data_IF_544150079858
#
_entry.id   IF_544150079858
#
_cell.length_a   1.000
_cell.length_b   1.000
_cell.length_c   1.000
_cell.angle_alpha   90.00
_cell.angle_beta   90.00
_cell.angle_gamma   90.00
#
_symmetry.space_group_name_H-M   'P 1'
#
loop_
_entity.id
_entity.type
_entity.pdbx_description
1 polymer ?
#
# COMPACT_ATOMS: atom_id res chain seq x y z
N UNK A 1 13.00 -73.35 -54.77
CA UNK A 1 11.96 -72.90 -54.03
C UNK A 1 11.42 -72.17 -52.72
N UNK A 2 11.26 -70.68 -53.33
CA UNK A 2 11.30 -69.56 -52.22
C UNK A 2 10.06 -69.98 -50.80
N UNK A 3 10.57 -69.87 -49.52
CA UNK A 3 9.61 -69.38 -48.73
C UNK A 3 9.07 -68.15 -48.44
N UNK A 4 8.26 -67.61 -48.97
CA UNK A 4 7.24 -66.19 -48.69
C UNK A 4 7.27 -65.59 -47.34
N UNK A 5 7.85 -65.50 -47.13
CA UNK A 5 7.45 -64.57 -45.49
C UNK A 5 6.18 -63.48 -45.82
N UNK A 6 5.22 -62.93 -45.42
CA UNK A 6 4.12 -61.88 -45.02
C UNK A 6 4.69 -61.06 -43.65
N UNK A 7 4.87 -60.27 -44.49
CA UNK A 7 5.34 -58.55 -43.72
C UNK A 7 3.83 -57.92 -43.05
N UNK A 8 3.51 -58.05 -42.05
CA UNK A 8 2.33 -57.48 -41.36
C UNK A 8 2.37 -56.46 -40.91
N UNK A 9 2.26 -54.77 -41.61
CA UNK A 9 2.74 -53.85 -41.14
C UNK A 9 1.66 -53.00 -40.30
N UNK A 10 2.08 -52.37 -39.23
CA UNK A 10 0.83 -52.20 -38.65
C UNK A 10 1.45 -50.68 -38.47
N UNK A 11 -0.09 -49.38 -38.37
CA UNK A 11 -0.02 -48.26 -38.46
C UNK A 11 -0.24 -48.41 -37.56
N UNK A 12 0.56 -47.58 -36.20
CA UNK A 12 0.45 -46.73 -35.07
C UNK A 12 0.52 -45.21 -35.16
N UNK A 13 -1.15 -45.07 -35.66
CA UNK A 13 -1.53 -43.55 -35.24
C UNK A 13 -1.49 -42.78 -33.34
N UNK A 14 -0.65 -42.01 -33.76
CA UNK A 14 -0.19 -41.75 -32.32
C UNK A 14 -0.94 -40.32 -32.07
N UNK A 15 -1.83 -40.16 -31.20
CA UNK A 15 -2.73 -38.98 -30.83
C UNK A 15 -1.58 -37.79 -30.68
N UNK A 16 -1.44 -36.67 -31.32
CA UNK A 16 -0.73 -35.30 -31.64
C UNK A 16 -1.52 -34.62 -29.70
N UNK A 17 -1.18 -34.82 -28.53
CA UNK A 17 -1.60 -34.26 -27.52
C UNK A 17 -1.19 -32.14 -28.13
N UNK A 18 -2.13 -31.56 -28.42
CA UNK A 18 -2.05 -30.42 -28.54
C UNK A 18 -1.41 -29.57 -27.70
N UNK A 19 -0.08 -29.20 -27.83
CA UNK A 19 0.40 -28.16 -26.83
C UNK A 19 -0.21 -26.97 -26.55
N UNK A 20 -1.01 -26.72 -25.27
CA UNK A 20 -1.42 -25.59 -25.03
C UNK A 20 -0.41 -24.51 -25.11
N UNK A 21 0.05 -23.50 -25.62
CA UNK A 21 0.79 -22.19 -25.93
C UNK A 21 1.10 -21.76 -24.02
N UNK A 22 1.99 -22.38 -23.99
CA UNK A 22 2.60 -22.21 -22.22
C UNK A 22 2.99 -20.51 -22.41
N UNK A 23 2.53 -19.34 -21.36
CA UNK A 23 2.68 -18.18 -21.87
C UNK A 23 4.44 -17.72 -21.70
N UNK A 24 4.93 -17.39 -22.78
CA UNK A 24 6.73 -16.86 -22.66
C UNK A 24 6.87 -16.04 -21.74
N UNK A 25 7.21 -16.37 -20.43
CA UNK A 25 7.58 -15.47 -19.82
C UNK A 25 8.58 -14.36 -20.64
N UNK A 26 8.19 -13.20 -20.54
CA UNK A 26 9.67 -12.46 -21.05
C UNK A 26 10.40 -12.08 -20.03
N UNK A 27 11.62 -12.70 -19.93
CA UNK A 27 12.26 -12.31 -18.68
C UNK A 27 13.24 -10.79 -18.75
N UNK A 28 12.92 -9.98 -19.72
CA UNK A 28 13.12 -8.79 -19.91
C UNK A 28 12.39 -7.86 -18.89
N UNK A 29 11.28 -8.18 -18.18
CA UNK A 29 10.36 -7.69 -17.57
C UNK A 29 9.91 -8.53 -16.26
N UNK A 30 10.77 -7.97 -15.65
CA UNK A 30 10.83 -8.41 -14.29
C UNK A 30 9.08 -9.04 -13.96
N UNK A 31 9.06 -10.07 -13.36
CA UNK A 31 8.00 -11.27 -12.90
C UNK A 31 7.45 -10.33 -11.75
N UNK A 32 6.40 -9.05 -12.11
CA UNK A 32 5.91 -8.11 -11.17
C UNK A 32 4.25 -8.54 -11.32
N UNK A 33 3.84 -8.09 -10.06
CA UNK A 33 2.58 -8.31 -9.49
C UNK A 33 1.65 -7.51 -10.27
N UNK A 34 0.80 -8.07 -10.57
CA UNK A 34 -0.51 -7.39 -11.44
C UNK A 34 -1.77 -6.89 -10.19
N UNK A 35 -1.52 -5.45 -10.48
CA UNK A 35 -2.51 -4.51 -8.89
C UNK A 35 -3.63 -4.14 -10.26
N UNK A 36 -3.59 -4.37 -11.19
CA UNK A 36 -4.90 -4.14 -12.00
C UNK A 36 -6.31 -4.15 -11.68
N UNK A 37 -7.18 -3.55 -11.63
CA UNK A 37 -8.87 -3.41 -11.45
C UNK A 37 -8.83 -2.42 -10.27
N UNK A 38 -10.54 -2.90 -10.00
CA UNK A 38 -10.97 -1.96 -8.79
C UNK A 38 -11.23 -2.65 -7.57
N UNK A 39 -10.98 -1.79 -6.50
CA UNK A 39 -10.61 -2.31 -5.43
C UNK A 39 -11.70 -1.10 -4.06
N UNK A 40 -12.50 -2.47 -3.34
CA UNK A 40 -13.80 -1.87 -2.70
C UNK A 40 -13.03 -2.03 -1.28
N UNK A 41 -12.87 -1.11 -0.23
CA UNK A 41 -12.48 -1.34 1.60
C UNK A 41 -13.30 -2.06 2.01
N UNK A 42 -12.47 -3.35 2.21
CA UNK A 42 -13.43 -4.32 4.00
C UNK A 42 -13.14 -3.89 4.76
N UNK A 43 -14.36 -3.20 5.58
CA UNK A 43 -14.05 -1.97 6.82
C UNK A 43 -13.95 -3.46 7.60
N UNK A 44 -14.45 -4.77 7.41
CA UNK A 44 -14.05 -5.88 8.57
C UNK A 44 -13.10 -6.00 8.94
N UNK A 45 -11.93 -6.49 7.81
CA UNK A 45 -10.61 -6.54 7.96
C UNK A 45 -9.67 -5.52 7.85
N UNK A 46 -10.24 -3.90 7.86
CA UNK A 46 -9.33 -2.50 7.36
C UNK A 46 -9.12 -2.25 9.19
N UNK A 47 -7.95 -1.99 9.74
CA UNK A 47 -7.71 -1.37 10.87
C UNK A 47 -9.19 -0.33 11.57
N UNK A 48 -9.25 0.03 12.60
CA UNK A 48 -9.80 1.29 12.73
C UNK A 48 -8.44 1.79 13.80
N UNK A 49 -8.75 3.17 13.46
CA UNK A 49 -7.38 4.17 13.94
C UNK A 49 -8.21 4.67 15.32
N UNK A 50 -9.16 4.55 16.08
CA UNK A 50 -8.93 5.08 17.21
C UNK A 50 -8.87 3.56 18.39
N UNK A 51 -9.37 2.59 17.52
CA UNK A 51 -8.86 1.31 18.63
C UNK A 51 -7.28 1.35 18.38
N UNK A 52 -6.33 1.74 16.90
CA UNK A 52 -5.02 1.16 17.27
C UNK A 52 -4.33 3.12 17.99
N UNK A 53 -4.91 3.86 17.71
CA UNK A 53 -4.56 4.78 19.01
C UNK A 53 -4.20 4.45 20.01
N UNK A 54 -5.60 4.13 20.73
CA UNK A 54 -6.09 3.19 21.93
C UNK A 54 -4.97 2.08 22.61
N UNK A 55 -4.46 1.20 21.79
CA UNK A 55 -3.92 0.30 21.55
C UNK A 55 -2.37 0.50 22.05
N UNK A 56 -1.46 1.68 20.84
CA UNK A 56 -0.83 2.11 21.13
C UNK A 56 -0.38 3.11 22.39
N UNK A 57 -1.32 3.96 23.01
CA UNK A 57 -1.71 4.61 24.07
C UNK A 57 -1.77 3.33 25.34
N UNK A 58 -1.78 2.28 25.51
CA UNK A 58 -2.12 1.26 26.33
C UNK A 58 -0.58 0.76 26.93
N UNK A 59 0.06 0.58 25.44
CA UNK A 59 1.38 -0.13 25.53
C UNK A 59 2.52 0.74 25.92
N UNK A 60 2.50 2.10 25.64
CA UNK A 60 2.99 2.79 25.91
C UNK A 60 3.01 3.00 27.60
N UNK A 61 1.59 3.41 28.29
CA UNK A 61 1.33 3.14 29.75
C UNK A 61 2.12 1.69 30.28
N UNK A 62 1.99 0.89 30.04
CA UNK A 62 2.35 -0.47 30.27
C UNK A 62 3.96 -0.69 30.59
N UNK A 63 4.86 -0.31 29.28
CA UNK A 63 6.72 0.04 29.19
C UNK A 63 6.53 1.20 30.00
N UNK A 64 5.94 2.09 30.64
CA UNK A 64 5.94 3.39 31.54
C UNK A 64 6.06 2.38 33.28
N UNK A 65 4.61 1.57 33.27
CA UNK A 65 5.34 0.77 34.15
C UNK A 65 5.91 -0.38 34.70
N UNK A 66 6.67 -1.26 33.29
CA UNK A 66 7.46 -1.99 33.86
C UNK A 66 9.14 -1.51 34.10
N UNK A 67 9.03 0.31 33.57
CA UNK A 67 10.44 1.01 34.15
C UNK A 67 10.47 1.27 35.58
N UNK A 68 9.23 1.55 36.14
CA UNK A 68 9.16 1.60 37.37
C UNK A 68 9.26 0.85 38.27
N UNK A 69 8.88 -0.60 38.04
CA UNK A 69 8.81 -1.93 38.83
C UNK A 69 9.85 -2.37 38.36
N UNK A 70 10.96 -2.11 37.55
CA UNK A 70 12.42 -2.79 37.82
C UNK A 70 13.04 -2.37 39.31
N UNK A 71 13.58 -3.53 39.61
CA UNK A 71 14.22 -3.00 41.45
C UNK A 71 15.63 -2.56 41.39
N UNK A 72 16.31 -1.84 41.85
CA UNK A 72 17.03 -0.96 42.43
C UNK A 72 18.27 -1.74 42.20
N UNK A 73 18.91 -1.43 41.09
CA UNK A 73 20.41 -1.97 41.32
C UNK A 73 21.68 -1.41 40.18
N UNK A 74 20.97 -0.71 39.67
CA UNK A 74 21.67 0.57 38.15
C UNK A 74 21.71 2.04 38.39
N UNK A 75 20.75 2.60 40.20
CA UNK A 75 20.98 3.39 40.12
C UNK A 75 22.06 4.31 40.61
N UNK A 76 22.96 4.07 40.65
CA UNK A 76 24.09 5.39 41.13
C UNK A 76 24.22 6.21 39.67
N UNK A 77 23.87 7.60 40.09
CA UNK A 77 24.53 8.51 39.42
C UNK A 77 23.54 9.36 38.56
N UNK A 78 21.34 8.89 38.80
CA UNK A 78 21.11 10.29 38.35
C UNK A 78 20.00 9.94 39.52
N UNK A 79 19.63 11.41 40.12
CA UNK A 79 19.26 12.23 40.88
C UNK A 79 17.63 11.79 40.83
N UNK A 80 17.03 12.36 41.90
CA UNK A 80 15.52 11.31 42.16
C UNK A 80 14.31 12.46 41.38
N UNK A 81 13.86 11.63 40.40
CA UNK A 81 12.52 12.24 39.59
C UNK A 81 11.27 12.23 41.01
N UNK A 82 11.49 12.75 41.69
CA UNK A 82 9.91 13.29 42.71
C UNK A 82 8.49 13.08 41.92
N UNK A 83 7.40 12.91 42.40
CA UNK A 83 6.35 12.57 41.93
C UNK A 83 4.94 13.31 42.24
N UNK A 84 4.69 14.23 41.72
CA UNK A 84 3.30 14.53 42.16
C UNK A 84 2.25 14.49 41.42
N UNK A 85 1.22 14.58 41.57
CA UNK A 85 0.21 14.68 40.42
C UNK A 85 -0.10 14.97 39.38
N UNK A 86 -0.80 15.32 38.83
CA UNK A 86 -1.29 15.81 37.61
C UNK A 86 0.30 16.13 36.54
N UNK A 87 0.47 15.49 35.67
CA UNK A 87 1.21 15.36 34.35
C UNK A 87 2.78 15.84 34.51
N UNK A 88 3.45 14.27 34.82
CA UNK A 88 5.09 14.80 34.64
C UNK A 88 5.02 13.31 32.71
N UNK A 89 5.11 14.67 32.12
CA UNK A 89 5.92 14.16 30.62
C UNK A 89 7.35 14.28 31.16
N UNK A 90 8.10 13.10 31.20
CA UNK A 90 9.52 13.35 30.81
C UNK A 90 9.95 13.65 30.02
N UNK A 91 10.65 15.10 29.70
CA UNK A 91 11.23 15.16 28.13
C UNK A 91 11.94 14.29 27.84
N UNK A 92 12.06 13.42 26.89
CA UNK A 92 12.30 13.55 25.52
C UNK A 92 12.12 14.41 24.58
N UNK A 93 12.94 15.40 24.57
CA UNK A 93 12.85 16.66 23.66
C UNK A 93 13.02 15.97 22.06
N UNK A 94 12.29 15.04 21.26
CA UNK A 94 11.96 15.56 19.98
C UNK A 94 11.20 16.42 19.45
N UNK A 95 11.61 17.04 18.62
CA UNK A 95 10.23 17.80 17.96
C UNK A 95 9.46 17.20 16.75
N UNK A 96 8.72 16.15 17.23
CA UNK A 96 8.00 15.07 16.31
C UNK A 96 6.68 15.63 16.90
N UNK A 97 6.09 15.52 15.62
CA UNK A 97 4.60 15.19 15.43
C UNK A 97 3.83 14.35 16.65
N UNK A 98 2.58 14.70 17.55
CA UNK A 98 1.96 14.00 18.23
C UNK A 98 1.40 12.67 17.93
N UNK A 99 1.22 11.84 18.69
CA UNK A 99 0.81 10.29 17.73
C UNK A 99 -0.65 10.93 17.52
N UNK A 100 -1.54 11.44 18.35
CA UNK A 100 -2.84 11.90 17.98
C UNK A 100 -3.07 12.61 16.44
N UNK A 101 -2.26 13.47 16.49
CA UNK A 101 -1.89 14.39 14.95
C UNK A 101 -1.74 13.01 13.81
N UNK A 102 -0.85 12.71 14.10
CA UNK A 102 -0.16 11.14 13.22
C UNK A 102 -1.28 10.54 12.81
N UNK A 103 -1.93 10.07 13.99
CA UNK A 103 -3.50 8.91 13.69
C UNK A 103 -4.64 9.96 12.73
N UNK A 104 -4.60 11.00 12.73
CA UNK A 104 -5.60 11.93 12.23
C UNK A 104 -5.03 12.30 10.51
N UNK A 105 -4.07 12.13 10.43
CA UNK A 105 -3.59 12.31 9.33
C UNK A 105 -3.51 10.47 8.50
N UNK A 106 -3.67 10.00 9.26
CA UNK A 106 -3.32 8.28 8.64
C UNK A 106 -4.56 8.09 8.04
N UNK A 107 -5.83 8.14 9.15
CA UNK A 107 -6.93 8.09 8.71
C UNK A 107 -7.38 9.11 7.59
N UNK A 108 -7.09 9.92 7.73
CA UNK A 108 -7.61 11.26 6.72
C UNK A 108 -7.12 10.50 5.24
N UNK A 109 -6.04 10.05 5.00
CA UNK A 109 -4.82 9.32 3.91
C UNK A 109 -5.70 7.86 3.50
N UNK A 110 -6.21 7.43 4.62
CA UNK A 110 -6.56 6.08 4.61
C UNK A 110 -8.76 5.71 4.03
N UNK A 111 -8.83 7.40 4.14
CA UNK A 111 -10.85 7.68 4.00
C UNK A 111 -10.99 7.09 2.92
N UNK A 112 -10.46 6.37 1.75
CA UNK A 112 -11.17 5.98 0.41
C UNK A 112 -11.43 4.21 0.89
N UNK A 113 -13.32 4.48 0.69
CA UNK A 113 -13.65 3.34 0.37
C UNK A 113 -13.22 2.63 -0.60
N UNK A 114 -12.84 3.36 -2.26
CA UNK A 114 -12.69 2.46 -3.07
C UNK A 114 -11.35 3.55 -3.95
N UNK A 115 -10.41 2.17 -4.15
CA UNK A 115 -9.48 2.74 -5.36
C UNK A 115 -9.36 2.07 -7.14
N UNK A 116 -9.36 2.74 -7.54
CA UNK A 116 -8.89 2.01 -9.18
C UNK A 116 -7.50 1.69 -9.36
N UNK A 117 -7.00 0.90 -9.74
CA UNK A 117 -5.32 0.29 -10.09
C UNK A 117 -5.12 0.53 -11.62
N UNK A 118 -4.61 1.33 -12.66
CA UNK A 118 -4.41 1.04 -13.58
C UNK A 118 -2.78 0.56 -13.54
N UNK A 119 -2.45 -0.54 -14.43
CA UNK A 119 -1.21 -0.94 -14.52
C UNK A 119 -0.70 -1.33 -16.24
N UNK A 120 0.16 -0.32 -16.64
CA UNK A 120 0.68 -0.70 -17.86
C UNK A 120 2.30 -1.04 -17.86
N UNK A 121 2.78 -0.57 -18.77
CA UNK A 121 4.51 -1.45 -19.44
C UNK A 121 5.04 0.26 -18.96
N UNK A 122 4.69 1.15 -18.37
CA UNK A 122 5.17 2.81 -18.30
C UNK A 122 4.88 3.05 -16.61
N UNK A 123 4.10 3.13 -16.70
CA UNK A 123 3.34 3.11 -15.08
C UNK A 123 2.25 2.38 -14.31
N UNK A 124 2.17 2.41 -13.23
CA UNK A 124 1.08 2.09 -12.10
C UNK A 124 0.09 3.51 -11.61
N UNK A 125 -0.82 3.32 -11.76
CA UNK A 125 -1.75 4.40 -11.36
C UNK A 125 -2.62 3.77 -10.68
N UNK A 126 -2.62 4.80 -9.25
CA UNK A 126 -3.54 4.10 -8.19
C UNK A 126 -4.32 5.27 -8.03
N UNK A 127 -5.98 5.79 -8.57
CA UNK A 127 -6.79 6.39 -8.48
C UNK A 127 -7.64 6.55 -7.38
N UNK A 128 -8.02 7.80 -6.40
CA UNK A 128 -8.29 7.50 -5.51
C UNK A 128 -9.25 8.78 -5.03
N UNK A 129 -10.54 8.26 -4.95
CA UNK A 129 -11.72 9.85 -4.91
C UNK A 129 -11.22 11.03 -4.19
N UNK A 130 -11.44 12.44 -4.54
CA UNK A 130 -10.71 13.09 -4.02
C UNK A 130 -10.13 13.06 -3.24
N UNK A 131 -8.53 12.80 -3.41
CA UNK A 131 -7.22 12.73 -3.55
C UNK A 131 -6.45 12.46 -5.11
N UNK A 132 -4.97 13.24 -4.84
CA UNK A 132 -4.20 13.08 -5.97
C UNK A 132 -3.65 11.20 -5.92
N UNK A 133 -3.81 11.15 -7.65
CA UNK A 133 -3.14 9.80 -8.21
C UNK A 133 -2.18 9.61 -7.04
N UNK A 134 -1.89 8.06 -6.76
CA UNK A 134 -0.15 7.87 -6.62
C UNK A 134 0.02 7.59 -8.02
N UNK A 135 1.17 8.13 -8.67
CA UNK A 135 1.66 7.67 -9.95
C UNK A 135 3.25 7.24 -9.88
N UNK A 136 3.27 5.92 -10.00
CA UNK A 136 4.61 4.90 -10.43
C UNK A 136 4.57 4.61 -11.62
N UNK A 137 6.20 5.79 -12.22
CA UNK A 137 6.52 5.16 -13.96
C UNK A 137 7.60 3.98 -12.82
N UNK A 138 7.45 3.15 -14.50
CA UNK A 138 8.23 1.84 -14.15
C UNK A 138 9.20 1.68 -15.26
N UNK A 139 9.42 2.70 -16.29
CA UNK A 139 10.25 3.03 -17.64
C UNK A 139 11.52 3.79 -16.89
N UNK A 140 12.62 3.97 -17.42
CA UNK A 140 13.46 5.00 -16.97
C UNK A 140 13.40 5.91 -17.19
N UNK A 141 12.89 6.54 -18.26
CA UNK A 141 11.65 7.84 -18.55
C UNK A 141 11.10 8.47 -17.57
N UNK A 142 10.29 7.51 -16.94
CA UNK A 142 8.88 7.40 -15.63
C UNK A 142 9.50 7.76 -14.42
N UNK A 143 10.92 7.13 -14.23
CA UNK A 143 11.16 7.27 -13.12
C UNK A 143 11.79 7.91 -12.61
N UNK A 144 11.83 9.56 -12.89
CA UNK A 144 11.97 10.67 -11.61
C UNK A 144 11.14 11.05 -11.01
N UNK A 145 11.86 11.22 -9.66
CA UNK A 145 11.27 11.52 -8.79
C UNK A 145 10.37 12.59 -8.90
N UNK A 146 8.82 13.10 -8.38
CA UNK A 146 8.09 14.00 -8.49
C UNK A 146 8.93 15.49 -7.24
N UNK A 147 9.29 16.25 -7.66
CA UNK A 147 9.88 17.01 -6.60
C UNK A 147 9.34 18.42 -7.16
N UNK A 148 8.35 19.14 -5.78
CA UNK A 148 7.64 20.33 -5.41
C UNK A 148 7.48 21.11 -4.23
N UNK A 149 7.31 21.56 -4.28
CA UNK A 149 6.96 22.90 -3.14
C UNK A 149 6.50 22.27 -2.26
N UNK A 150 5.30 21.23 -1.89
CA UNK A 150 5.08 20.51 -1.53
C UNK A 150 5.54 19.33 -1.19
N UNK A 151 6.04 19.01 -1.29
CA UNK A 151 7.10 17.56 -0.50
C UNK A 151 7.57 17.19 -1.85
N UNK A 152 8.56 15.65 -1.69
CA UNK A 152 8.86 14.75 -2.87
C UNK A 152 8.02 13.24 -2.75
N UNK A 153 7.64 12.80 -3.85
CA UNK A 153 7.51 11.61 -4.35
C UNK A 153 8.03 10.71 -4.61
N UNK A 154 8.50 9.71 -4.40
CA UNK A 154 9.42 8.72 -5.02
C UNK A 154 8.48 7.04 -4.71
N UNK A 155 8.59 6.46 -5.95
CA UNK A 155 7.74 4.79 -5.93
C UNK A 155 8.65 3.89 -6.24
N UNK A 156 8.31 2.70 -5.90
CA UNK A 156 9.20 1.82 -6.44
C UNK A 156 8.47 0.24 -6.12
N UNK A 157 9.73 -0.77 -6.82
CA UNK A 157 9.11 -2.09 -6.12
C UNK A 157 10.26 -2.62 -5.27
N UNK A 158 9.90 -2.80 -3.83
CA UNK A 158 10.11 -3.52 -3.06
C UNK A 158 9.98 -5.27 -3.05
N UNK A 159 10.51 -6.23 -3.74
CA UNK A 159 10.14 -7.39 -4.15
C UNK A 159 8.89 -7.45 -5.18
N UNK A 160 7.42 -8.45 -3.85
CA UNK A 160 6.63 -8.17 -4.85
C UNK A 160 5.42 -6.73 -4.70
N UNK A 161 5.90 -6.16 -3.83
CA UNK A 161 5.09 -4.75 -3.07
C UNK A 161 5.56 -3.35 -3.72
N UNK A 162 4.19 -2.88 -4.35
CA UNK A 162 4.34 -1.58 -4.58
C UNK A 162 4.73 -0.73 -3.77
N UNK A 163 5.52 0.54 -3.70
CA UNK A 163 6.20 1.40 -2.60
C UNK A 163 5.98 2.81 -3.12
N UNK A 164 5.06 3.47 -2.07
CA UNK A 164 5.26 5.00 -2.08
C UNK A 164 5.90 5.35 -0.89
N UNK A 165 6.43 6.53 -1.13
CA UNK A 165 7.05 7.13 -0.34
C UNK A 165 7.26 8.52 -0.93
N UNK A 166 6.09 9.57 0.23
CA UNK A 166 5.83 10.89 -0.10
C UNK A 166 7.04 11.54 1.19
N UNK A 167 7.70 12.48 1.28
CA UNK A 167 8.30 13.38 2.10
C UNK A 167 7.58 14.74 1.69
N UNK A 168 7.08 14.73 3.24
CA UNK A 168 6.45 16.16 3.20
C UNK A 168 7.30 17.69 3.42
N UNK A 169 7.10 18.73 3.23
CA UNK A 169 7.16 19.53 4.07
C UNK A 169 7.31 19.69 5.47
N UNK A 170 8.50 20.17 6.74
CA UNK A 170 8.52 19.77 8.20
C UNK A 170 8.50 18.49 8.42
N UNK A 171 9.74 17.81 7.57
CA UNK A 171 10.14 16.44 7.87
C UNK A 171 8.89 15.47 8.79
N UNK A 172 8.43 15.05 7.80
CA UNK A 172 7.06 14.41 7.92
C UNK A 172 7.28 13.60 6.56
N UNK A 173 6.78 12.24 6.84
CA UNK A 173 6.86 11.12 6.01
C UNK A 173 6.07 10.22 5.88
N UNK A 174 5.16 10.13 4.82
CA UNK A 174 4.24 9.24 4.51
C UNK A 174 4.89 8.01 3.84
N UNK A 175 4.69 6.83 3.93
CA UNK A 175 4.65 5.38 3.24
C UNK A 175 3.56 4.54 2.75
N UNK A 176 3.60 3.99 1.72
CA UNK A 176 2.14 3.70 1.25
C UNK A 176 3.04 2.28 0.74
N UNK A 177 2.17 1.40 1.28
CA UNK A 177 3.00 0.00 0.61
C UNK A 177 1.85 -1.13 0.38
N UNK A 178 1.69 -1.33 -1.21
CA UNK A 178 0.36 -2.29 -2.21
C UNK A 178 1.29 -3.91 -1.48
N UNK A 179 0.63 -4.81 -1.43
CA UNK A 179 0.49 -6.17 -1.76
C UNK A 179 -0.83 -6.76 -2.25
N UNK A 180 -1.28 -7.61 -3.36
CA UNK A 180 -1.91 -8.02 -3.71
C UNK A 180 -1.71 -9.35 -3.46
N UNK A 181 -3.03 -10.41 -3.33
CA UNK A 181 -2.91 -11.42 -2.73
C UNK A 181 -2.81 -12.14 -4.44
N UNK A 182 -2.28 -13.86 -4.31
CA UNK A 182 -2.05 -14.54 -5.41
C UNK A 182 -3.32 -14.80 -6.23
N UNK A 183 -4.34 -14.65 -6.03
CA UNK A 183 -5.41 -14.72 -6.48
C UNK A 183 -6.21 -13.58 -7.11
N UNK A 184 -5.28 -12.46 -6.66
CA UNK A 184 -5.61 -11.36 -7.24
C UNK A 184 -7.21 -10.94 -6.53
N UNK A 185 -7.61 -12.15 -5.22
CA UNK A 185 -9.26 -11.70 -4.40
C UNK A 185 -9.06 -10.18 -3.45
N UNK A 186 -7.99 -10.14 -3.16
CA UNK A 186 -7.72 -8.77 -1.88
C UNK A 186 -5.95 -8.27 -2.42
N UNK A 187 -6.70 -6.59 -1.76
CA UNK A 187 -5.67 -5.63 -2.39
C UNK A 187 -4.85 -5.25 -0.70
N UNK A 188 -3.90 -5.23 -0.45
CA UNK A 188 -3.63 -4.70 1.33
C UNK A 188 -3.04 -3.24 0.98
N UNK A 189 -3.17 -2.35 1.38
CA UNK A 189 -2.70 -1.20 1.96
C UNK A 189 -2.13 -0.84 3.40
N UNK A 190 -0.61 -0.88 3.40
CA UNK A 190 0.05 0.03 4.71
C UNK A 190 0.10 1.20 4.35
N UNK A 191 -0.18 2.07 5.26
CA UNK A 191 -0.27 3.72 5.15
C UNK A 191 0.60 3.87 6.45
N UNK A 192 2.20 4.45 6.96
CA UNK A 192 2.84 4.85 7.85
C UNK A 192 3.19 6.13 7.48
N UNK A 193 2.64 6.74 8.72
CA UNK A 193 2.64 8.44 8.69
C UNK A 193 4.00 8.25 9.79
N UNK A 194 5.05 8.83 9.49
CA UNK A 194 6.24 9.33 10.45
C UNK A 194 6.95 10.53 10.40
N UNK A 195 7.24 11.07 11.71
CA UNK A 195 7.75 12.01 11.75
C UNK A 195 9.25 12.06 12.14
N UNK A 196 9.59 12.96 12.20
CA UNK A 196 11.27 13.03 12.58
C UNK A 196 10.84 13.12 14.33
N UNK A 197 11.51 11.99 15.11
CA UNK A 197 11.42 11.84 16.21
C UNK A 197 10.85 10.63 16.61
N UNK A 198 11.00 9.25 15.95
CA UNK A 198 10.48 8.16 16.38
C UNK A 198 9.09 8.03 16.38
N UNK A 199 8.02 8.80 16.88
CA UNK A 199 7.08 8.26 16.34
C UNK A 199 6.12 8.17 15.06
N UNK A 200 5.48 7.00 14.59
CA UNK A 200 4.86 6.66 13.47
C UNK A 200 3.60 6.20 14.38
N UNK A 201 2.74 6.50 12.83
CA UNK A 201 1.12 6.11 13.24
C UNK A 201 0.94 5.16 11.84
N UNK A 202 0.64 3.37 12.29
CA UNK A 202 0.77 2.74 10.88
C UNK A 202 -1.12 2.34 11.30
N UNK A 203 -1.40 2.34 9.53
CA UNK A 203 -2.99 1.70 9.54
C UNK A 203 -2.93 0.45 8.19
N UNK A 204 -3.49 -0.44 8.59
CA UNK A 204 -3.55 -1.62 7.76
C UNK A 204 -4.84 -1.45 6.60
N UNK A 205 -5.17 -0.78 5.64
CA UNK A 205 -6.78 -0.94 4.87
C UNK A 205 -6.00 -2.07 4.12
N UNK A 206 -7.53 -2.86 3.96
CA UNK A 206 -8.15 -3.97 2.92
C UNK A 206 -8.96 -3.71 2.06
N UNK A 207 -8.66 -4.19 0.59
CA UNK A 207 -9.47 -4.14 -0.25
C UNK A 207 -9.97 -5.82 -0.55
N UNK A 208 -11.06 -5.35 -1.03
CA UNK A 208 -11.62 -6.95 -1.89
C UNK A 208 -11.89 -6.39 -3.22
N UNK A 209 -11.91 -7.61 -4.66
CA UNK A 209 -11.54 -6.52 -5.81
C UNK A 209 -13.24 -7.23 -5.72
N UNK A 210 -13.49 -5.74 -7.11
CA UNK A 210 -15.45 -6.06 -7.48
C UNK A 210 -15.13 -5.24 -8.67
N UNK A 211 -16.51 -5.36 -9.41
CA UNK A 211 -15.86 -5.32 -11.19
C UNK A 211 -17.02 -3.64 -11.23
N UNK A 212 -16.11 -2.86 -11.35
CA UNK A 212 -16.44 -1.20 -10.77
C UNK A 212 -17.74 -1.49 -12.55
N UNK A 213 -18.96 -1.01 -12.14
CA UNK A 213 -19.64 -0.49 -13.02
C UNK A 213 -19.42 0.41 -14.48
N UNK A 214 -19.23 0.49 -15.71
CA UNK A 214 -18.95 1.41 -16.46
C UNK A 214 -19.15 2.98 -16.33
N UNK A 215 -18.18 3.64 -15.92
CA UNK A 215 -18.38 4.94 -16.02
C UNK A 215 -19.09 6.09 -16.20
N UNK A 216 -20.71 6.30 -16.08
CA UNK A 216 -21.90 6.76 -16.45
C UNK A 216 -21.54 8.15 -16.71
N UNK A 217 -20.47 8.70 -15.45
CA UNK A 217 -19.92 10.48 -15.79
C UNK A 217 -18.63 10.31 -15.52
N UNK A 218 -18.23 11.18 -16.07
CA UNK A 218 -16.98 11.50 -16.18
C UNK A 218 -16.69 12.93 -15.24
N UNK A 219 -16.16 12.71 -13.94
CA UNK A 219 -16.04 13.55 -12.57
C UNK A 219 -14.92 14.28 -13.04
N UNK A 220 -14.72 15.66 -13.27
CA UNK A 220 -13.95 16.47 -12.88
C UNK A 220 -13.46 17.15 -12.03
N UNK A 221 -12.38 17.43 -11.16
CA UNK A 221 -12.60 18.13 -9.96
C UNK A 221 -11.95 19.67 -10.56
N UNK A 222 -12.56 20.72 -10.36
CA UNK A 222 -12.36 22.22 -10.56
C UNK A 222 -12.21 23.15 -9.76
N UNK A 223 -11.37 24.25 -9.95
CA UNK A 223 -10.86 24.95 -8.86
C UNK A 223 -11.78 25.84 -8.68
N UNK A 224 -12.70 26.37 -8.96
CA UNK A 224 -13.48 27.26 -8.68
C UNK A 224 -15.18 26.75 -8.39
N UNK A 225 -15.83 25.30 -8.91
CA UNK A 225 -16.78 24.85 -8.86
C UNK A 225 -16.98 23.49 -9.00
N UNK A 226 -15.61 22.55 -7.74
CA UNK A 226 -15.94 21.74 -7.23
C UNK A 226 -15.28 20.37 -7.99
N UNK A 227 -16.25 19.08 -7.61
CA UNK A 227 -16.25 18.24 -8.63
C UNK A 227 -17.32 18.45 -9.60
N UNK A 228 -17.40 18.69 -11.09
CA UNK A 228 -18.34 18.54 -11.74
C UNK A 228 -18.49 17.09 -12.15
N UNK A 229 -19.18 16.82 -12.84
CA UNK A 229 -19.83 15.37 -13.52
C UNK A 229 -20.28 15.70 -14.96
N UNK A 230 -20.02 15.28 -15.87
CA UNK A 230 -20.64 15.10 -17.25
C UNK A 230 -20.50 13.61 -17.42
N UNK A 231 -22.30 13.42 -17.86
CA UNK A 231 -22.23 11.84 -18.73
C UNK A 231 -21.14 11.78 -19.77
N UNK A 232 -21.11 10.60 -19.65
CA UNK A 232 -19.80 9.80 -20.35
C UNK A 232 -20.65 9.59 -21.63
N UNK A 233 -21.13 10.47 -23.18
CA UNK A 233 -21.70 10.61 -24.43
C UNK A 233 -21.07 8.87 -24.84
N UNK A 234 -21.78 8.08 -24.88
CA UNK A 234 -22.13 6.79 -25.57
C UNK A 234 -22.27 7.34 -26.82
N UNK A 235 -21.06 7.05 -28.00
CA UNK A 235 -20.65 7.17 -29.34
C UNK A 235 -20.95 5.98 -29.98
N UNK A 236 -22.30 5.37 -30.18
CA UNK A 236 -22.73 4.05 -31.27
C UNK A 236 -21.79 4.15 -32.23
#
# INVERSE_FOLDING_TARGET
>A
MPVSGLILSALLTTPVLAMEDLPVLNLDNPLRMDFSGSWEKDFRRSDNWEEELSRIFRLRQEAANRDRSTPYSRRANLGPAVTLGNLRLNRGRGRGANIVDLARLAEYISRQSTVTIRQNREEVRIERDGDADLVCGLSDATMAPYTGRYGAELCGWDRQQLVFEITLPDELMIMHRFSVAADAGSLRMVTSVISKGTNSFTLITVYNRYDAPADEFDCVQTLSRGRVCSQSSFQD
#
